data_IF_776758884713
#
_entry.id   IF_776758884713
#
_cell.length_a   1.000
_cell.length_b   1.000
_cell.length_c   1.000
_cell.angle_alpha   90.00
_cell.angle_beta   90.00
_cell.angle_gamma   90.00
#
_symmetry.space_group_name_H-M   'P 1'
#
loop_
_entity.id
_entity.type
_entity.pdbx_description
1 polymer ?
#
# COMPACT_ATOMS: atom_id res chain seq x y z
N UNK A 1 13.14 4.12 23.14
CA UNK A 1 13.46 2.71 24.40
C UNK A 1 12.62 3.24 24.82
N UNK A 2 11.54 3.03 25.87
CA UNK A 2 10.41 2.77 26.46
C UNK A 2 10.75 3.14 28.14
N UNK A 3 10.42 3.89 28.81
CA UNK A 3 10.26 3.72 30.59
C UNK A 3 10.24 2.13 30.58
N UNK A 4 9.62 1.27 29.82
CA UNK A 4 9.11 0.20 30.32
C UNK A 4 10.57 -0.64 30.11
N UNK A 5 11.68 -0.61 29.51
CA UNK A 5 12.99 -0.98 29.82
C UNK A 5 13.92 -0.77 30.60
N UNK A 6 13.45 0.60 30.88
CA UNK A 6 14.34 1.38 32.09
C UNK A 6 13.62 0.91 33.64
N UNK A 7 12.66 0.48 33.67
CA UNK A 7 11.86 0.14 34.55
C UNK A 7 12.51 -1.47 34.94
N UNK A 8 13.18 -2.20 33.96
CA UNK A 8 12.85 -3.55 34.43
C UNK A 8 14.64 -3.66 34.57
N UNK A 9 15.25 -2.54 34.17
CA UNK A 9 16.50 -2.52 34.75
C UNK A 9 16.53 -1.82 36.17
N UNK A 10 15.64 -0.99 37.01
CA UNK A 10 15.78 -1.14 37.96
C UNK A 10 15.16 -2.26 39.35
N UNK A 11 14.77 -3.19 39.12
CA UNK A 11 13.99 -4.16 40.08
C UNK A 11 14.94 -5.64 39.43
N UNK A 12 16.29 -5.52 39.24
CA UNK A 12 17.03 -6.88 38.90
C UNK A 12 17.42 -6.66 40.31
N UNK A 13 17.18 -7.55 41.48
CA UNK A 13 18.16 -7.49 42.71
C UNK A 13 19.32 -8.03 42.48
N UNK A 14 20.47 -7.68 41.99
CA UNK A 14 21.72 -8.18 41.87
C UNK A 14 22.58 -8.95 42.80
N UNK A 15 22.48 -8.35 44.00
CA UNK A 15 22.86 -8.97 45.38
C UNK A 15 22.21 -10.23 45.90
N UNK A 16 21.09 -10.62 45.27
CA UNK A 16 20.45 -11.91 45.54
C UNK A 16 20.75 -13.28 44.57
N UNK A 17 21.03 -12.63 43.16
CA UNK A 17 21.13 -13.40 41.91
C UNK A 17 23.01 -13.72 41.92
N UNK A 18 24.01 -12.61 42.46
CA UNK A 18 24.69 -12.60 43.16
C UNK A 18 25.10 -13.71 44.32
N UNK A 19 24.51 -14.07 45.43
CA UNK A 19 24.24 -15.22 46.18
C UNK A 19 23.49 -16.28 45.91
N UNK A 20 23.16 -16.60 45.12
CA UNK A 20 22.70 -17.49 44.09
C UNK A 20 23.77 -18.37 43.33
N UNK A 21 24.73 -17.08 42.50
CA UNK A 21 25.84 -17.41 41.55
C UNK A 21 26.74 -18.03 42.42
N UNK A 22 27.30 -17.14 44.10
CA UNK A 22 28.01 -17.91 44.94
C UNK A 22 27.61 -19.63 45.57
N UNK A 23 26.10 -19.66 45.32
CA UNK A 23 25.58 -20.88 45.79
C UNK A 23 25.97 -21.88 45.27
N UNK A 24 25.53 -22.00 43.86
CA UNK A 24 25.45 -22.80 42.63
C UNK A 24 27.16 -23.18 41.80
N UNK A 25 27.87 -22.03 41.40
CA UNK A 25 29.04 -22.46 41.52
C UNK A 25 29.96 -23.08 42.18
N UNK A 26 30.43 -23.70 41.85
CA UNK A 26 31.47 -24.46 42.58
C UNK A 26 32.92 -24.39 42.27
N UNK A 27 33.08 -23.75 41.73
CA UNK A 27 34.39 -22.84 41.25
C UNK A 27 34.78 -21.75 42.09
N UNK A 28 36.02 -22.10 43.23
CA UNK A 28 36.60 -21.34 44.07
C UNK A 28 36.95 -19.89 42.78
N UNK A 29 38.07 -19.97 42.05
CA UNK A 29 38.71 -18.61 41.29
C UNK A 29 37.87 -17.95 40.72
N UNK A 30 36.74 -18.93 39.98
CA UNK A 30 35.25 -17.90 39.63
C UNK A 30 34.63 -17.29 40.81
N UNK A 31 34.16 -17.94 41.70
CA UNK A 31 33.82 -17.07 42.98
C UNK A 31 34.63 -15.92 43.31
N UNK A 32 35.91 -15.72 43.33
CA UNK A 32 36.47 -14.90 43.82
C UNK A 32 36.80 -13.56 42.89
N UNK A 33 37.01 -14.13 41.81
CA UNK A 33 36.92 -13.10 40.30
C UNK A 33 35.56 -12.21 40.26
N UNK A 34 34.30 -13.28 40.83
CA UNK A 34 33.10 -12.50 40.85
C UNK A 34 32.92 -11.50 42.11
N UNK A 35 33.70 -11.75 42.99
CA UNK A 35 33.52 -11.21 44.15
C UNK A 35 34.23 -9.94 43.71
N UNK A 36 35.56 -9.48 43.07
CA UNK A 36 35.72 -8.37 42.88
C UNK A 36 35.55 -8.00 41.84
N UNK A 37 34.51 -8.43 40.96
CA UNK A 37 33.69 -7.11 39.57
C UNK A 37 32.28 -6.72 40.54
N UNK A 38 31.78 -7.42 41.43
CA UNK A 38 31.05 -6.81 42.12
C UNK A 38 30.59 -6.19 43.66
N UNK A 39 32.06 -5.18 43.40
CA UNK A 39 32.52 -4.63 44.30
C UNK A 39 32.16 -3.26 43.52
N UNK A 40 32.38 -3.34 41.92
CA UNK A 40 32.57 -2.61 41.27
C UNK A 40 30.98 -2.00 40.87
N UNK A 41 29.79 -2.73 41.25
CA UNK A 41 28.48 -2.89 40.37
C UNK A 41 27.93 -1.29 40.20
N UNK A 42 28.18 -0.41 41.00
CA UNK A 42 27.87 0.86 40.72
C UNK A 42 28.62 1.82 39.72
N UNK A 43 29.20 1.76 39.53
CA UNK A 43 29.78 1.90 38.00
C UNK A 43 29.33 1.64 36.51
N UNK A 44 28.79 0.79 36.87
CA UNK A 44 27.83 0.09 35.65
C UNK A 44 26.36 0.45 35.75
N UNK A 45 26.56 1.40 35.05
CA UNK A 45 24.81 1.88 34.88
C UNK A 45 24.04 1.17 34.27
N UNK A 46 24.77 -0.19 33.41
CA UNK A 46 23.45 -1.17 32.92
C UNK A 46 23.88 -2.17 32.99
N UNK A 47 24.03 -2.96 33.85
CA UNK A 47 24.32 -4.56 34.12
C UNK A 47 23.39 -5.94 33.58
N UNK A 48 24.10 -6.04 32.36
CA UNK A 48 24.49 -7.54 31.98
C UNK A 48 25.39 -7.66 32.54
N UNK A 49 25.69 -9.16 33.57
CA UNK A 49 26.71 -9.63 34.25
C UNK A 49 27.93 -9.62 33.07
N UNK A 50 29.02 -8.59 33.53
CA UNK A 50 30.54 -9.06 32.68
C UNK A 50 31.52 -9.60 33.90
N UNK A 51 32.17 -10.52 33.71
CA UNK A 51 33.04 -10.98 34.05
C UNK A 51 34.10 -11.10 33.06
N UNK A 52 35.00 -10.38 33.50
CA UNK A 52 36.55 -10.13 32.84
C UNK A 52 37.51 -11.09 33.88
N UNK A 53 37.72 -11.99 33.23
CA UNK A 53 38.83 -12.50 33.93
C UNK A 53 40.03 -12.37 33.76
N UNK A 54 41.17 -12.24 34.58
CA UNK A 54 42.67 -12.14 34.43
C UNK A 54 43.28 -13.07 33.63
N UNK A 55 43.05 -14.38 33.61
CA UNK A 55 43.26 -15.59 33.33
C UNK A 55 42.73 -16.25 32.39
N UNK A 56 42.63 -16.74 31.09
CA UNK A 56 41.79 -17.70 30.09
C UNK A 56 40.80 -18.35 31.14
N UNK A 57 39.38 -18.65 31.14
CA UNK A 57 38.63 -19.42 31.66
C UNK A 57 39.25 -20.93 30.89
N UNK A 58 38.88 -21.75 32.23
CA UNK A 58 39.06 -22.99 31.71
C UNK A 58 38.56 -24.23 30.67
N UNK A 59 38.56 -25.33 30.31
CA UNK A 59 37.29 -25.29 29.69
C UNK A 59 36.70 -26.49 30.79
N UNK A 60 37.15 -26.46 31.85
CA UNK A 60 36.38 -27.39 32.85
C UNK A 60 35.20 -26.46 34.13
N UNK A 61 35.87 -25.26 33.63
CA UNK A 61 35.17 -23.99 34.43
C UNK A 61 33.70 -23.32 32.93
N UNK A 62 34.26 -23.13 31.93
CA UNK A 62 32.90 -23.31 30.92
C UNK A 62 32.22 -24.18 31.35
N UNK A 63 32.22 -25.42 31.31
CA UNK A 63 31.19 -26.62 31.71
C UNK A 63 30.44 -26.18 32.63
N UNK A 64 31.25 -26.03 34.06
CA UNK A 64 30.44 -25.51 35.06
C UNK A 64 29.29 -24.24 35.02
N UNK A 65 29.88 -23.32 34.11
CA UNK A 65 29.24 -21.73 33.63
C UNK A 65 28.31 -22.25 33.09
N UNK A 66 28.08 -23.45 32.34
CA UNK A 66 26.93 -23.65 31.10
C UNK A 66 26.19 -24.39 31.53
N UNK A 67 26.01 -24.84 33.16
CA UNK A 67 25.17 -25.80 33.74
C UNK A 67 24.20 -24.71 34.55
N UNK A 68 24.75 -23.97 34.85
CA UNK A 68 24.13 -22.69 35.83
C UNK A 68 22.88 -21.83 35.46
N UNK A 69 21.60 -21.70 35.71
CA UNK A 69 20.37 -21.69 35.19
C UNK A 69 19.86 -20.14 35.32
N UNK A 70 21.09 -19.33 34.83
CA UNK A 70 20.68 -17.99 34.97
C UNK A 70 18.58 -17.37 33.98
N UNK A 71 18.31 -16.50 34.96
CA UNK A 71 17.16 -15.95 34.22
C UNK A 71 17.32 -15.06 33.57
N UNK A 72 18.48 -14.47 32.91
CA UNK A 72 19.08 -13.73 32.24
C UNK A 72 20.01 -14.01 31.61
N UNK A 73 20.77 -13.32 30.46
CA UNK A 73 22.09 -12.99 29.54
C UNK A 73 23.14 -12.79 30.60
N UNK A 74 24.36 -13.69 30.01
CA UNK A 74 25.69 -13.67 29.86
C UNK A 74 26.88 -13.35 29.50
N UNK A 75 27.53 -12.76 29.68
CA UNK A 75 28.26 -11.74 28.62
C UNK A 75 30.20 -12.23 29.12
N UNK A 76 30.58 -13.06 28.56
CA UNK A 76 32.45 -13.51 28.55
C UNK A 76 33.18 -12.95 27.69
N UNK A 77 33.96 -11.82 28.53
CA UNK A 77 35.22 -11.34 27.61
C UNK A 77 36.22 -11.99 27.72
N UNK A 78 37.34 -12.32 26.83
CA UNK A 78 38.69 -12.63 26.95
C UNK A 78 39.76 -11.71 26.47
N UNK A 79 40.68 -11.64 27.14
CA UNK A 79 42.01 -11.07 27.44
C UNK A 79 41.93 -9.58 25.67
N UNK A 80 41.92 -8.50 27.31
CA UNK A 80 42.59 -7.22 26.43
C UNK A 80 43.44 -6.66 27.34
N UNK A 81 44.84 -6.22 27.49
CA UNK A 81 45.54 -5.91 28.56
C UNK A 81 45.40 -4.36 28.69
N UNK A 82 44.42 -3.61 28.46
CA UNK A 82 44.18 -2.03 28.46
C UNK A 82 42.34 -1.99 28.59
N UNK A 83 42.56 -0.95 29.53
CA UNK A 83 41.03 -0.62 29.77
C UNK A 83 39.90 -0.17 28.73
N UNK A 84 40.97 0.46 27.84
CA UNK A 84 40.20 1.45 26.91
C UNK A 84 39.93 1.02 25.52
N UNK A 85 40.70 -0.28 25.62
CA UNK A 85 40.89 -1.24 24.07
C UNK A 85 39.02 -2.18 24.32
N UNK A 86 39.60 -2.37 25.64
CA UNK A 86 38.20 -3.08 26.17
C UNK A 86 37.75 -2.76 25.94
N UNK A 87 37.24 -1.23 26.53
CA UNK A 87 35.93 -0.59 26.65
C UNK A 87 35.45 -0.08 25.14
N UNK A 88 36.28 -0.12 24.22
CA UNK A 88 36.33 0.30 22.63
C UNK A 88 35.41 -1.29 22.11
N UNK A 89 36.36 -2.14 22.10
CA UNK A 89 35.86 -3.68 21.66
C UNK A 89 34.66 -4.09 22.33
N UNK A 90 34.40 -3.16 23.71
CA UNK A 90 33.09 -3.33 24.36
C UNK A 90 31.66 -2.95 23.62
N UNK A 91 32.28 -1.43 23.21
CA UNK A 91 31.35 -0.42 22.43
C UNK A 91 30.89 -1.08 21.09
N UNK A 92 32.14 -1.77 19.91
CA UNK A 92 32.20 -2.46 18.72
C UNK A 92 30.97 -4.00 18.93
N UNK A 93 31.11 -4.15 19.87
CA UNK A 93 30.82 -5.57 19.77
C UNK A 93 29.40 -5.92 20.61
N UNK A 94 28.94 -4.43 21.40
CA UNK A 94 28.03 -4.03 21.54
C UNK A 94 27.00 -3.58 20.54
N UNK A 95 27.70 -2.89 19.96
CA UNK A 95 26.96 -2.67 18.81
C UNK A 95 26.40 -3.53 17.77
N UNK A 96 27.11 -4.76 17.72
CA UNK A 96 27.16 -6.36 16.80
C UNK A 96 25.40 -6.72 18.12
N UNK A 97 25.74 -6.52 19.11
CA UNK A 97 24.78 -7.30 19.94
C UNK A 97 23.49 -6.14 19.80
N UNK A 98 23.36 -4.79 19.53
CA UNK A 98 22.15 -4.27 18.59
C UNK A 98 21.42 -4.24 17.44
N UNK A 99 22.54 -5.49 16.64
CA UNK A 99 21.69 -5.84 15.34
C UNK A 99 21.37 -7.41 15.80
N UNK A 100 21.45 -8.34 16.88
CA UNK A 100 20.76 -9.44 16.70
C UNK A 100 21.14 -10.34 16.03
N UNK A 101 22.77 -10.98 16.77
CA UNK A 101 23.50 -11.95 16.52
C UNK A 101 24.69 -11.84 17.70
N UNK A 102 24.50 -12.50 18.30
CA UNK A 102 24.52 -13.93 18.48
C UNK A 102 23.88 -14.49 20.11
N UNK A 103 22.94 -16.02 19.91
CA UNK A 103 22.57 -16.95 20.99
C UNK A 103 24.66 -17.19 21.13
N UNK A 104 25.28 -17.51 22.05
CA UNK A 104 26.00 -18.56 22.02
C UNK A 104 25.48 -20.08 21.99
N UNK A 105 25.92 -20.49 20.97
CA UNK A 105 25.25 -21.77 20.73
C UNK A 105 25.98 -23.02 21.16
N UNK A 106 25.60 -23.18 22.33
CA UNK A 106 26.22 -24.80 22.51
C UNK A 106 25.79 -25.93 21.33
N UNK A 107 26.61 -26.41 20.49
CA UNK A 107 26.14 -27.17 19.83
C UNK A 107 26.05 -28.80 20.30
N UNK A 108 24.19 -29.56 20.46
CA UNK A 108 24.09 -30.23 20.64
C UNK A 108 22.89 -30.28 22.00
N UNK A 109 22.14 -29.55 21.50
CA UNK A 109 20.98 -29.76 22.52
C UNK A 109 19.12 -30.20 21.72
N UNK A 110 19.50 -31.05 20.52
CA UNK A 110 18.77 -31.32 19.59
C UNK A 110 19.56 -32.81 18.61
N UNK A 111 18.37 -33.85 19.49
CA UNK A 111 19.46 -35.62 18.47
C UNK A 111 19.13 -35.21 16.94
N UNK A 112 19.18 -33.86 16.29
CA UNK A 112 19.45 -34.09 14.81
C UNK A 112 20.70 -33.67 14.42
N UNK A 113 21.46 -34.44 13.49
CA UNK A 113 22.77 -34.56 13.34
C UNK A 113 23.04 -33.31 12.42
N UNK A 114 24.08 -32.47 11.89
CA UNK A 114 24.43 -31.41 11.41
C UNK A 114 23.97 -32.12 9.82
N UNK A 115 23.94 -33.37 9.57
CA UNK A 115 23.74 -33.38 8.20
C UNK A 115 21.90 -33.57 7.86
N UNK A 116 20.95 -33.30 9.09
CA UNK A 116 19.77 -33.34 8.70
C UNK A 116 19.52 -31.29 9.02
N UNK A 117 20.54 -31.06 9.15
CA UNK A 117 20.67 -29.03 8.90
C UNK A 117 20.51 -28.83 7.56
N UNK A 118 20.48 -29.73 6.29
CA UNK A 118 21.39 -29.41 5.00
C UNK A 118 19.74 -29.13 4.59
N UNK A 119 20.25 -27.96 3.56
CA UNK A 119 18.63 -27.98 2.07
C UNK A 119 19.35 -27.52 1.66
N UNK A 120 19.01 -28.31 -0.01
CA UNK A 120 19.24 -28.30 -1.12
C UNK A 120 18.91 -26.96 -1.81
N UNK A 121 20.03 -25.87 -1.82
CA UNK A 121 18.98 -24.49 -2.80
C UNK A 121 19.22 -25.10 -3.90
N UNK A 122 19.97 -26.07 -4.85
CA UNK A 122 19.90 -26.38 -6.42
C UNK A 122 20.49 -27.95 -6.69
N UNK A 123 20.34 -28.22 -7.53
CA UNK A 123 21.47 -29.54 -7.82
C UNK A 123 22.87 -29.71 -7.76
N UNK A 124 23.44 -28.40 -7.41
CA UNK A 124 24.87 -27.62 -7.26
C UNK A 124 25.63 -28.13 -5.85
N UNK A 125 24.34 -27.02 -4.32
CA UNK A 125 24.79 -26.42 -3.51
C UNK A 125 23.60 -26.78 -2.42
N UNK A 126 24.21 -27.13 -1.73
CA UNK A 126 23.61 -27.45 -0.06
C UNK A 126 23.93 -26.95 0.85
N UNK A 127 23.20 -25.80 1.45
CA UNK A 127 23.36 -24.63 2.68
C UNK A 127 22.26 -25.50 3.41
N UNK A 128 23.14 -25.31 4.43
CA UNK A 128 23.14 -25.05 6.27
C UNK A 128 21.50 -24.18 6.60
N UNK A 129 20.71 -24.51 7.21
CA UNK A 129 19.64 -24.30 7.98
C UNK A 129 19.32 -24.21 9.07
N UNK A 130 19.59 -23.31 9.74
CA UNK A 130 19.49 -23.18 11.38
C UNK A 130 17.99 -22.97 11.58
N UNK A 131 16.71 -22.97 10.22
CA UNK A 131 15.81 -22.43 11.10
C UNK A 131 15.17 -23.68 12.05
N UNK A 132 14.44 -23.61 13.31
CA UNK A 132 13.68 -24.14 14.12
C UNK A 132 12.01 -24.34 13.90
N UNK A 133 11.68 -23.81 13.15
CA UNK A 133 10.37 -24.04 12.41
C UNK A 133 10.78 -24.35 11.04
N UNK A 134 10.46 -25.29 10.77
CA UNK A 134 10.64 -25.28 8.72
C UNK A 134 9.43 -24.56 8.03
N UNK A 135 9.59 -23.93 7.30
CA UNK A 135 8.39 -23.01 6.44
C UNK A 135 6.74 -23.77 6.60
N UNK A 136 6.69 -25.42 7.03
CA UNK A 136 5.55 -25.56 6.39
C UNK A 136 5.62 -25.92 4.89
N UNK A 137 4.51 -26.41 4.48
CA UNK A 137 4.37 -27.02 2.99
C UNK A 137 3.93 -25.70 2.33
N UNK A 138 4.47 -24.87 2.85
CA UNK A 138 4.13 -23.34 2.03
C UNK A 138 5.46 -22.69 1.09
N UNK A 139 5.12 -23.57 -0.23
CA UNK A 139 6.27 -22.85 -1.04
C UNK A 139 6.30 -21.56 -0.80
N UNK A 140 7.31 -20.51 -1.36
CA UNK A 140 7.61 -19.09 -1.37
C UNK A 140 6.92 -18.93 -2.98
N UNK A 141 6.15 -17.40 -2.73
CA UNK A 141 5.44 -17.20 -3.65
C UNK A 141 6.46 -17.38 -5.08
N UNK A 142 5.35 -16.92 -6.09
CA UNK A 142 6.33 -16.64 -7.25
C UNK A 142 6.47 -14.42 -7.44
N UNK A 143 8.26 -13.97 -6.62
CA UNK A 143 7.76 -12.91 -6.63
C UNK A 143 7.48 -11.89 -8.19
N UNK A 144 7.69 -12.30 -9.07
CA UNK A 144 7.69 -12.06 -9.91
C UNK A 144 5.76 -12.44 -10.96
N UNK A 145 5.53 -13.43 -9.98
CA UNK A 145 3.99 -13.71 -10.47
C UNK A 145 3.04 -12.84 -10.91
N UNK A 146 2.90 -11.81 -9.83
CA UNK A 146 2.07 -10.63 -9.76
C UNK A 146 2.45 -9.90 -11.38
N UNK A 147 3.56 -9.55 -11.47
CA UNK A 147 3.24 -8.89 -13.04
C UNK A 147 3.23 -9.38 -14.33
N UNK A 148 3.24 -10.59 -14.50
CA UNK A 148 2.90 -11.98 -15.37
C UNK A 148 1.28 -11.78 -15.40
N UNK A 149 1.32 -12.51 -14.13
CA UNK A 149 -0.29 -12.65 -14.41
C UNK A 149 -1.53 -11.34 -14.58
N UNK A 150 -1.37 -10.22 -14.18
CA UNK A 150 -1.37 -8.84 -14.08
C UNK A 150 -1.99 -8.47 -15.66
N UNK A 151 -0.34 -9.02 -16.37
CA UNK A 151 -0.68 -8.36 -17.73
C UNK A 151 -1.08 -9.58 -18.47
N UNK A 152 -0.83 -10.77 -18.30
CA UNK A 152 -1.85 -12.05 -18.77
C UNK A 152 -3.47 -11.45 -19.07
N UNK A 153 -3.33 -11.38 -17.56
CA UNK A 153 -4.95 -10.63 -17.85
C UNK A 153 -5.57 -9.80 -18.50
N UNK A 154 -4.46 -8.76 -18.30
CA UNK A 154 -4.82 -7.73 -19.63
C UNK A 154 -4.80 -8.30 -21.55
N UNK A 155 -3.97 -8.91 -21.41
CA UNK A 155 -4.08 -9.47 -22.61
C UNK A 155 -5.26 -9.98 -23.06
N UNK A 156 -5.56 -10.82 -22.37
CA UNK A 156 -6.81 -11.43 -22.41
C UNK A 156 -7.73 -11.42 -22.35
N UNK A 157 -7.91 -10.74 -21.52
CA UNK A 157 -9.69 -9.89 -20.96
C UNK A 157 -9.70 -8.10 -21.24
N UNK A 158 -8.76 -7.60 -20.39
CA UNK A 158 -8.97 -6.11 -20.48
C UNK A 158 -8.78 -5.67 -22.13
N UNK A 159 -8.01 -6.02 -22.86
CA UNK A 159 -7.71 -5.41 -23.97
C UNK A 159 -9.34 -5.15 -24.64
N UNK A 160 -9.80 -6.49 -24.73
CA UNK A 160 -11.58 -6.86 -25.62
C UNK A 160 -12.38 -6.06 -24.34
N UNK A 161 -12.30 -5.88 -22.95
CA UNK A 161 -13.40 -5.30 -22.32
C UNK A 161 -13.08 -3.71 -22.46
N UNK A 162 -11.80 -2.96 -23.11
CA UNK A 162 -11.81 -1.78 -22.92
C UNK A 162 -12.40 -1.48 -24.42
N UNK A 163 -11.33 -1.94 -25.42
CA UNK A 163 -12.06 -1.67 -26.83
C UNK A 163 -13.34 -1.88 -27.23
N UNK A 164 -14.05 -2.63 -26.32
CA UNK A 164 -15.97 -3.20 -27.03
C UNK A 164 -16.69 -2.44 -26.31
N UNK A 165 -16.01 -1.29 -24.94
CA UNK A 165 -16.45 -0.64 -24.04
C UNK A 165 -17.23 0.83 -25.27
N UNK A 166 -16.16 0.88 -26.28
CA UNK A 166 -16.80 1.99 -27.34
C UNK A 166 -17.49 1.49 -28.20
N UNK A 167 -17.98 0.38 -28.39
CA UNK A 167 -19.12 -0.51 -30.04
C UNK A 167 -19.75 -0.95 -29.03
N UNK A 168 -21.25 -0.49 -30.07
CA UNK A 168 -21.36 -0.19 -31.40
C UNK A 168 -20.96 1.55 -31.45
N UNK A 169 -20.25 2.00 -32.23
CA UNK A 169 -20.38 3.60 -32.29
C UNK A 169 -21.58 3.94 -33.46
N UNK A 170 -21.87 4.73 -33.26
CA UNK A 170 -23.94 5.04 -33.78
C UNK A 170 -23.26 6.71 -34.12
N UNK A 171 -23.31 7.11 -35.83
CA UNK A 171 -23.13 8.06 -36.48
C UNK A 171 -24.30 9.70 -35.36
N UNK A 172 -23.81 10.47 -35.47
CA UNK A 172 -24.59 11.43 -34.53
C UNK A 172 -25.84 11.54 -35.71
N UNK A 173 -26.01 11.45 -36.47
CA UNK A 173 -27.61 11.06 -37.92
C UNK A 173 -28.13 9.84 -37.63
N UNK A 174 -27.47 8.96 -37.26
CA UNK A 174 -28.33 7.53 -36.61
C UNK A 174 -28.12 6.75 -37.78
N UNK A 175 -27.74 7.54 -38.88
CA UNK A 175 -28.19 6.72 -40.13
C UNK A 175 -26.56 5.40 -40.38
N UNK A 176 -26.08 5.72 -39.45
CA UNK A 176 -24.54 4.51 -39.98
C UNK A 176 -23.80 4.11 -38.51
N UNK A 177 -23.45 2.94 -38.78
CA UNK A 177 -22.90 2.74 -37.61
C UNK A 177 -21.75 1.79 -37.45
N UNK A 178 -20.98 1.35 -36.79
CA UNK A 178 -19.39 0.81 -36.43
C UNK A 178 -19.58 -0.16 -35.46
N UNK A 179 -19.74 -1.95 -36.12
CA UNK A 179 -20.02 -2.87 -35.23
C UNK A 179 -18.59 -3.80 -35.15
N UNK A 180 -17.53 -3.55 -33.70
CA UNK A 180 -16.83 -4.59 -33.41
C UNK A 180 -16.84 -6.28 -33.62
N UNK A 181 -16.61 -6.89 -34.58
CA UNK A 181 -16.57 -8.46 -35.09
C UNK A 181 -15.20 -8.91 -33.77
N UNK A 182 -13.89 -8.77 -34.12
CA UNK A 182 -13.22 -9.09 -33.36
C UNK A 182 -11.63 -8.58 -33.31
N UNK A 183 -10.96 -8.58 -32.36
CA UNK A 183 -9.44 -7.78 -32.10
C UNK A 183 -8.92 -9.06 -32.62
N UNK A 184 -7.81 -8.19 -32.98
CA UNK A 184 -6.80 -9.07 -33.88
C UNK A 184 -5.29 -8.90 -33.00
N UNK A 185 -4.66 -9.60 -32.18
CA UNK A 185 -3.27 -9.32 -31.60
C UNK A 185 -2.51 -9.78 -32.68
N UNK A 186 -1.17 -9.22 -33.94
CA UNK A 186 -0.51 -9.77 -34.60
C UNK A 186 0.77 -10.24 -33.79
N UNK A 187 1.45 -11.16 -34.05
CA UNK A 187 3.29 -11.48 -33.71
C UNK A 187 3.75 -10.31 -33.75
N UNK A 188 5.05 -10.08 -32.91
CA UNK A 188 5.77 -8.83 -33.11
C UNK A 188 6.92 -9.04 -34.05
N UNK A 189 7.09 -7.94 -34.54
CA UNK A 189 8.03 -7.83 -35.80
C UNK A 189 9.42 -8.06 -35.46
N UNK A 190 10.02 -7.94 -34.07
CA UNK A 190 11.01 -7.78 -33.56
C UNK A 190 11.14 -8.84 -32.54
N UNK A 191 12.00 -9.54 -32.47
CA UNK A 191 12.20 -9.93 -31.03
C UNK A 191 13.26 -9.29 -29.96
N UNK A 192 13.03 -9.34 -28.74
CA UNK A 192 13.70 -8.88 -27.17
C UNK A 192 14.92 -8.37 -27.86
N UNK A 193 15.79 -9.10 -28.19
CA UNK A 193 17.40 -8.73 -28.57
C UNK A 193 17.12 -7.74 -29.94
N UNK A 194 17.14 -7.87 -30.75
CA UNK A 194 16.76 -7.40 -31.63
C UNK A 194 15.99 -5.96 -31.58
N UNK A 195 15.28 -5.90 -30.45
CA UNK A 195 14.50 -4.37 -29.81
C UNK A 195 15.76 -3.63 -29.63
N UNK A 196 16.52 -4.47 -28.21
CA UNK A 196 17.79 -3.50 -27.54
C UNK A 196 18.43 -2.85 -28.39
N UNK A 197 19.13 -3.76 -29.49
CA UNK A 197 20.28 -3.85 -29.99
C UNK A 197 19.96 -2.39 -31.50
N UNK A 198 18.96 -2.63 -31.97
CA UNK A 198 17.96 -1.41 -32.74
C UNK A 198 17.22 -0.40 -31.85
N UNK A 199 17.48 -0.27 -30.66
CA UNK A 199 16.75 1.06 -30.02
C UNK A 199 15.16 1.21 -30.41
N UNK A 200 14.41 0.21 -30.54
CA UNK A 200 13.08 -0.07 -31.01
C UNK A 200 12.37 -0.60 -29.46
N UNK A 201 11.13 -0.28 -29.42
CA UNK A 201 10.36 -1.16 -28.53
C UNK A 201 9.72 -2.16 -28.56
N UNK A 202 9.73 -3.30 -28.02
CA UNK A 202 9.02 -4.67 -27.79
C UNK A 202 7.42 -4.81 -27.98
N UNK A 203 6.89 -4.76 -29.07
CA UNK A 203 5.45 -4.78 -29.27
C UNK A 203 5.08 -5.47 -30.19
N UNK A 204 4.01 -5.81 -30.44
CA UNK A 204 2.98 -6.39 -31.11
C UNK A 204 1.79 -5.03 -32.09
N UNK A 205 1.15 -5.69 -33.06
CA UNK A 205 0.33 -4.86 -33.67
C UNK A 205 -0.41 -5.41 -33.38
N UNK A 206 -2.00 -4.12 -33.02
CA UNK A 206 -3.20 -4.53 -32.56
C UNK A 206 -4.40 -4.28 -33.77
N UNK A 207 -5.56 -5.10 -34.25
CA UNK A 207 -6.22 -4.88 -35.56
C UNK A 207 -7.16 -5.21 -34.89
N UNK A 208 -8.24 -4.42 -35.17
CA UNK A 208 -9.88 -4.46 -34.70
C UNK A 208 -10.58 -5.05 -36.44
N UNK A 209 -10.91 -5.71 -36.12
CA UNK A 209 -12.26 -5.73 -37.51
C UNK A 209 -13.48 -5.73 -36.74
N UNK A 210 -13.91 -4.81 -38.23
CA UNK A 210 -15.30 -3.89 -37.88
C UNK A 210 -16.36 -4.17 -38.98
N UNK A 211 -17.37 -4.18 -38.85
CA UNK A 211 -18.19 -3.60 -39.82
C UNK A 211 -19.50 -2.11 -39.85
N UNK A 212 -19.07 -2.48 -40.74
CA UNK A 212 -19.77 -0.42 -41.14
C UNK A 212 -21.40 -1.21 -41.67
N UNK A 213 -22.18 -0.42 -40.77
CA UNK A 213 -23.73 0.11 -41.38
C UNK A 213 -24.04 0.93 -41.94
N UNK A 214 -24.92 0.56 -42.86
CA UNK A 214 -25.05 2.27 -43.49
C UNK A 214 -27.01 1.99 -44.05
N UNK A 215 -27.86 2.48 -43.70
CA UNK A 215 -29.12 2.97 -44.04
C UNK A 215 -29.57 3.26 -45.27
N UNK A 216 -28.40 3.73 -45.63
CA UNK A 216 -28.74 4.37 -46.97
C UNK A 216 -28.43 3.46 -48.52
N UNK A 217 -27.63 2.55 -47.99
CA UNK A 217 -27.23 1.30 -48.77
C UNK A 217 -27.57 0.15 -48.48
N UNK A 218 -28.63 -0.38 -48.47
CA UNK A 218 -29.60 -1.42 -48.11
C UNK A 218 -29.05 -2.79 -48.48
N UNK A 219 -27.79 -2.38 -50.03
CA UNK A 219 -27.96 -3.82 -51.04
C UNK A 219 -26.25 -4.19 -50.84
N UNK A 220 -25.47 -3.41 -50.24
CA UNK A 220 -24.03 -3.56 -50.82
C UNK A 220 -23.17 -4.27 -49.24
N UNK A 221 -23.45 -5.79 -49.59
CA UNK A 221 -22.71 -6.32 -48.89
C UNK A 221 -21.00 -5.42 -47.86
N UNK A 222 -21.82 -5.76 -46.47
CA UNK A 222 -21.29 -4.97 -45.28
C UNK A 222 -19.47 -6.12 -45.34
N UNK A 223 -18.66 -4.99 -46.33
CA UNK A 223 -17.28 -5.69 -45.91
C UNK A 223 -17.29 -5.52 -44.19
N UNK A 224 -16.98 -6.63 -43.80
CA UNK A 224 -15.49 -6.61 -42.68
C UNK A 224 -14.33 -6.24 -43.12
N UNK A 225 -13.97 -4.94 -42.43
CA UNK A 225 -12.36 -4.21 -42.76
C UNK A 225 -11.94 -4.80 -41.34
N UNK A 226 -10.28 -4.71 -41.83
CA UNK A 226 -8.99 -5.01 -40.46
C UNK A 226 -8.62 -3.75 -40.14
N UNK A 227 -9.11 -2.83 -39.10
CA UNK A 227 -8.44 -1.85 -39.78
C UNK A 227 -7.02 -1.74 -38.28
N UNK A 228 -6.03 -1.31 -38.86
CA UNK A 228 -4.70 -1.18 -37.70
C UNK A 228 -5.00 0.08 -36.37
N UNK A 229 -4.92 -0.59 -35.72
CA UNK A 229 -5.60 0.46 -34.11
C UNK A 229 -4.21 0.77 -33.47
N UNK A 230 -3.44 0.21 -33.56
CA UNK A 230 -1.66 0.99 -33.05
C UNK A 230 -1.06 -0.56 -32.67
N UNK A 231 0.35 -0.37 -31.53
CA UNK A 231 1.05 -1.31 -31.58
C UNK A 231 1.12 -0.84 -29.75
N UNK A 232 1.33 -2.21 -29.26
CA UNK A 232 0.83 -2.72 -27.89
C UNK A 232 2.33 -2.89 -27.24
N UNK A 233 3.15 -2.51 -26.49
CA UNK A 233 4.30 -3.04 -25.72
C UNK A 233 3.73 -4.50 -25.53
N UNK A 234 4.82 -5.55 -25.44
CA UNK A 234 4.77 -6.88 -24.97
C UNK A 234 5.61 -7.11 -23.72
N UNK A 235 5.46 -7.83 -22.56
CA UNK A 235 6.54 -8.08 -21.83
C UNK A 235 7.76 -9.25 -22.27
N UNK A 236 8.68 -9.15 -21.73
CA UNK A 236 9.41 -9.86 -22.19
C UNK A 236 9.60 -11.28 -21.05
N UNK A 237 10.30 -11.95 -21.65
CA UNK A 237 10.84 -13.44 -21.08
C UNK A 237 11.68 -12.80 -19.30
N UNK A 238 12.03 -11.72 -19.86
CA UNK A 238 12.29 -10.99 -17.91
C UNK A 238 11.75 -10.29 -17.40
N UNK A 239 10.41 -10.02 -17.61
CA UNK A 239 9.69 -10.01 -16.84
C UNK A 239 9.48 -8.26 -17.00
N UNK A 240 9.34 -7.77 -17.77
CA UNK A 240 10.06 -6.02 -18.26
C UNK A 240 9.43 -5.62 -19.83
N UNK A 241 9.30 -4.53 -19.83
CA UNK A 241 8.97 -4.01 -21.00
C UNK A 241 10.28 -3.35 -21.93
N UNK A 242 10.82 -3.59 -23.11
CA UNK A 242 11.86 -3.19 -24.12
C UNK A 242 11.11 -1.72 -24.49
N UNK A 243 11.40 -0.27 -24.07
CA UNK A 243 11.05 0.56 -25.12
C UNK A 243 12.00 1.39 -25.23
N UNK A 244 11.68 1.88 -26.37
CA UNK A 244 13.13 2.45 -27.09
C UNK A 244 14.51 1.62 -26.61
N UNK A 245 14.43 0.59 -26.57
CA UNK A 245 15.82 -0.65 -26.34
C UNK A 245 16.24 -0.34 -24.78
N UNK A 246 15.19 0.17 -24.34
CA UNK A 246 15.76 0.22 -23.04
C UNK A 246 14.59 -0.45 -21.78
N UNK A 247 14.78 -1.30 -21.20
CA UNK A 247 14.26 -2.02 -20.16
C UNK A 247 13.23 -1.19 -19.32
N UNK A 248 11.89 -1.23 -18.94
CA UNK A 248 11.10 -0.54 -18.14
C UNK A 248 10.22 -1.56 -16.97
N UNK A 249 9.94 -0.68 -16.01
CA UNK A 249 9.39 -1.95 -15.28
C UNK A 249 8.56 -0.89 -14.90
N UNK A 250 6.88 -1.85 -14.89
CA UNK A 250 5.63 -0.98 -14.30
C UNK A 250 6.01 -0.93 -13.05
N UNK A 251 5.57 -0.18 -11.87
CA UNK A 251 5.63 -0.40 -10.59
C UNK A 251 3.66 -0.43 -10.08
N UNK A 252 3.67 -1.01 -8.97
CA UNK A 252 2.32 -1.49 -8.81
C UNK A 252 1.96 -0.22 -7.85
N UNK A 253 1.04 0.59 -8.05
CA UNK A 253 0.54 1.61 -7.34
C UNK A 253 -0.52 1.45 -6.29
N UNK A 254 -0.54 2.07 -5.04
CA UNK A 254 -1.66 1.52 -4.30
C UNK A 254 -1.95 2.66 -4.50
N UNK A 255 -3.53 3.21 -3.97
CA UNK A 255 -4.41 4.23 -4.72
C UNK A 255 -5.47 3.84 -4.10
N UNK A 256 -6.54 4.58 -3.31
CA UNK A 256 -7.80 4.86 -2.48
C UNK A 256 -8.79 3.97 -3.31
N UNK A 257 -8.85 3.27 -3.08
CA UNK A 257 -10.58 2.43 -3.25
C UNK A 257 -11.40 3.20 -3.57
N UNK A 258 -12.16 3.02 -4.99
CA UNK A 258 -13.62 3.89 -4.85
C UNK A 258 -14.45 3.56 -4.02
N UNK A 259 -15.08 4.67 -3.62
CA UNK A 259 -16.31 4.13 -2.08
C UNK A 259 -16.06 5.42 -1.17
N UNK A 260 -16.82 4.91 0.05
CA UNK A 260 -17.79 5.70 0.81
C UNK A 260 -16.07 5.99 2.08
N UNK A 261 -16.14 6.94 2.25
CA UNK A 261 -14.83 7.34 3.91
C UNK A 261 -15.22 8.22 4.67
N UNK A 262 -15.42 8.07 5.48
CA UNK A 262 -15.72 8.77 6.65
C UNK A 262 -14.81 9.08 7.78
N UNK A 263 -14.22 10.70 7.61
CA UNK A 263 -13.12 11.16 8.31
C UNK A 263 -13.37 12.07 9.19
N UNK A 264 -13.36 11.83 10.31
CA UNK A 264 -13.47 12.55 11.57
C UNK A 264 -12.29 13.31 12.04
N UNK A 265 -12.52 14.58 12.52
CA UNK A 265 -11.55 15.62 12.49
C UNK A 265 -10.47 16.29 11.38
N UNK A 266 -11.00 16.03 10.17
CA UNK A 266 -10.14 16.19 9.21
C UNK A 266 -9.90 17.50 8.56
N UNK A 267 -8.82 17.88 8.59
CA UNK A 267 -8.13 19.08 8.32
C UNK A 267 -8.43 18.71 7.01
N UNK A 268 -9.15 19.33 6.32
CA UNK A 268 -9.06 19.04 4.76
C UNK A 268 -9.52 20.71 4.38
N UNK A 269 -9.03 21.11 3.68
CA UNK A 269 -8.92 22.41 2.91
C UNK A 269 -9.67 22.29 1.81
N UNK A 270 -11.24 22.94 2.45
CA UNK A 270 -12.72 23.28 1.85
C UNK A 270 -12.49 24.12 0.23
N UNK A 271 -11.99 25.38 0.30
CA UNK A 271 -11.67 25.98 -0.74
C UNK A 271 -9.75 26.51 -0.87
N UNK A 272 -9.99 27.12 -1.80
CA UNK A 272 -8.74 27.75 -2.06
C UNK A 272 -7.65 28.39 -1.28
N UNK A 273 -8.57 29.14 0.26
CA UNK A 273 -7.44 29.69 1.03
C UNK A 273 -7.01 28.65 1.62
N UNK A 274 -5.54 29.69 1.98
CA UNK A 274 -4.26 29.17 2.46
C UNK A 274 -4.82 28.64 3.85
N UNK A 275 -6.22 29.01 4.66
CA UNK A 275 -6.46 28.27 5.89
C UNK A 275 -7.32 27.21 6.23
N UNK A 276 -6.90 26.45 6.87
CA UNK A 276 -7.41 24.82 7.18
C UNK A 276 -8.44 25.09 8.05
N UNK A 277 -9.48 25.27 7.67
CA UNK A 277 -10.46 26.07 8.33
C UNK A 277 -11.83 25.11 9.43
N UNK A 278 -11.66 24.32 8.81
CA UNK A 278 -12.96 22.86 9.32
C UNK A 278 -12.72 21.97 10.29
N UNK A 279 -12.61 22.35 11.54
CA UNK A 279 -13.03 20.78 12.50
C UNK A 279 -14.64 20.62 11.99
N UNK A 280 -14.84 19.03 11.85
CA UNK A 280 -15.57 18.51 11.85
C UNK A 280 -15.64 16.53 11.27
N UNK A 281 -17.00 16.36 10.72
CA UNK A 281 -17.02 14.86 9.98
C UNK A 281 -16.92 15.44 8.47
N UNK A 282 -16.43 14.55 7.97
CA UNK A 282 -16.41 14.36 6.38
C UNK A 282 -17.02 13.35 5.61
N UNK A 283 -18.22 13.13 5.03
CA UNK A 283 -17.93 12.00 4.55
C UNK A 283 -17.76 12.14 3.20
N UNK A 284 -16.52 11.21 2.24
CA UNK A 284 -15.85 11.67 1.44
C UNK A 284 -16.42 10.46 0.31
N UNK A 285 -17.06 10.68 -1.06
CA UNK A 285 -17.31 9.93 -1.75
C UNK A 285 -16.72 10.29 -2.97
N UNK A 286 -15.63 8.98 -2.89
CA UNK A 286 -14.99 8.90 -3.71
C UNK A 286 -15.13 8.18 -5.02
N UNK A 287 -15.61 8.79 -6.53
CA UNK A 287 -15.78 7.89 -7.82
C UNK A 287 -14.45 7.22 -8.23
N UNK A 288 -14.87 6.21 -8.99
CA UNK A 288 -13.96 5.74 -9.40
C UNK A 288 -13.07 6.54 -10.81
N UNK A 289 -13.91 7.47 -11.76
CA UNK A 289 -13.73 8.19 -12.88
C UNK A 289 -15.15 9.26 -11.76
N UNK A 290 -14.40 10.95 -12.59
CA UNK A 290 -15.42 11.78 -11.99
C UNK A 290 -15.48 12.93 -10.79
N UNK A 291 -16.22 13.03 -10.52
CA UNK A 291 -16.76 14.55 -9.58
C UNK A 291 -16.91 13.66 -8.35
N UNK A 292 -15.83 14.16 -7.11
CA UNK A 292 -15.57 13.87 -6.23
C UNK A 292 -16.64 14.73 -4.97
N UNK A 293 -17.47 14.02 -4.36
CA UNK A 293 -18.12 14.68 -3.76
C UNK A 293 -18.22 14.44 -2.38
N UNK A 294 -18.01 15.76 -1.48
CA UNK A 294 -17.79 15.85 0.07
C UNK A 294 -18.60 16.34 0.35
N UNK A 295 -19.48 15.55 2.07
CA UNK A 295 -20.63 15.63 2.81
C UNK A 295 -19.70 16.37 4.15
N UNK A 296 -19.72 17.53 3.84
CA UNK A 296 -19.29 18.37 5.30
C UNK A 296 -20.25 18.82 6.52
N UNK A 297 -20.45 18.03 7.61
CA UNK A 297 -20.83 18.29 9.06
C UNK A 297 -19.53 19.18 9.68
N UNK A 298 -19.69 20.37 10.67
CA UNK A 298 -19.27 21.35 10.93
C UNK A 298 -19.39 20.81 12.70
N UNK A 299 -18.16 21.06 13.02
CA UNK A 299 -18.54 20.83 14.96
C UNK A 299 -19.31 21.31 15.56
N UNK A 300 -19.90 20.80 16.73
CA UNK A 300 -21.05 20.78 17.16
C UNK A 300 -21.15 22.41 18.00
N UNK A 301 -19.52 22.75 18.61
CA UNK A 301 -19.58 24.08 19.10
C UNK A 301 -19.43 25.45 18.41
N UNK A 302 -19.94 24.94 17.59
CA UNK A 302 -20.13 26.27 16.68
C UNK A 302 -21.46 26.14 16.21
N UNK A 303 -22.82 27.28 16.80
CA UNK A 303 -24.09 27.02 17.18
C UNK A 303 -25.14 27.19 15.64
N UNK A 304 -24.05 27.00 14.52
CA UNK A 304 -24.55 27.08 13.28
C UNK A 304 -24.06 25.99 12.58
N UNK A 305 -24.04 24.96 12.76
CA UNK A 305 -23.86 23.43 12.32
C UNK A 305 -24.77 23.38 11.40
N UNK A 306 -24.51 23.07 9.99
CA UNK A 306 -25.24 23.12 8.58
C UNK A 306 -24.59 22.10 7.85
N UNK A 307 -25.11 20.82 6.87
CA UNK A 307 -24.89 20.25 6.60
C UNK A 307 -24.45 20.46 4.69
N UNK A 308 -23.41 20.67 4.03
CA UNK A 308 -22.66 21.40 3.19
C UNK A 308 -22.66 20.04 2.39
N UNK A 309 -22.95 19.97 0.81
CA UNK A 309 -22.03 19.13 -0.08
C UNK A 309 -21.01 20.19 -0.80
N UNK A 310 -19.93 19.52 -1.04
CA UNK A 310 -18.92 20.19 -1.93
C UNK A 310 -18.10 19.14 -3.22
N UNK A 311 -18.62 19.91 -4.00
CA UNK A 311 -18.49 18.67 -5.48
C UNK A 311 -17.44 19.36 -6.02
N UNK A 312 -16.18 18.70 -6.19
CA UNK A 312 -14.59 19.14 -6.47
C UNK A 312 -14.82 18.17 -8.02
N UNK A 313 -14.22 18.53 -9.02
CA UNK A 313 -14.30 17.91 -10.23
C UNK A 313 -12.29 18.28 -10.40
N UNK A 314 -11.79 17.35 -10.63
CA UNK A 314 -10.36 16.89 -11.09
C UNK A 314 -9.75 17.80 -11.55
N UNK A 315 -10.52 18.34 -12.92
CA UNK A 315 -10.06 19.29 -13.97
C UNK A 315 -9.92 21.07 -13.36
N UNK A 316 -10.60 20.56 -12.56
CA UNK A 316 -11.11 22.21 -11.86
C UNK A 316 -10.34 22.64 -10.52
N UNK A 317 -9.82 24.12 -10.19
CA UNK A 317 -9.42 24.32 -8.90
C UNK A 317 -10.75 24.59 -8.15
N UNK A 318 -12.14 24.97 -8.71
CA UNK A 318 -13.18 25.74 -8.10
C UNK A 318 -13.37 24.37 -8.01
N UNK A 319 -13.82 24.34 -6.25
CA UNK A 319 -14.90 23.67 -5.76
C UNK A 319 -16.35 24.45 -5.91
N UNK A 320 -17.21 23.83 -5.94
CA UNK A 320 -18.58 24.18 -6.35
C UNK A 320 -19.17 24.12 -3.95
N UNK A 321 -19.67 24.56 -3.38
CA UNK A 321 -20.03 24.57 -2.19
C UNK A 321 -21.77 24.63 -2.02
N UNK A 322 -22.67 23.96 -1.83
CA UNK A 322 -24.12 24.06 -1.61
C UNK A 322 -24.66 23.58 -0.39
N UNK A 323 -26.05 23.94 0.26
CA UNK A 323 -26.81 23.19 1.15
C UNK A 323 -27.03 21.36 0.64
N UNK A 324 -26.58 20.89 1.38
CA UNK A 324 -27.06 19.04 0.86
C UNK A 324 -28.34 19.31 0.75
N UNK A 325 -29.51 19.55 1.31
CA UNK A 325 -30.76 19.91 1.01
C UNK A 325 -31.19 20.43 -0.54
N UNK A 326 -30.58 21.03 -1.26
CA UNK A 326 -30.32 21.13 -2.88
C UNK A 326 -30.27 20.37 -3.55
N UNK A 327 -29.56 19.45 -2.97
CA UNK A 327 -28.58 18.20 -4.37
C UNK A 327 -29.79 17.15 -3.47
N UNK A 328 -30.28 16.88 -2.51
CA UNK A 328 -31.35 16.29 -2.21
C UNK A 328 -32.95 16.37 -2.83
N UNK A 329 -33.11 17.61 -3.13
CA UNK A 329 -34.70 18.22 -3.53
C UNK A 329 -33.86 18.00 -5.45
N UNK A 330 -32.64 17.89 -6.09
CA UNK A 330 -32.28 17.90 -7.15
C UNK A 330 -32.49 16.46 -7.67
N UNK A 331 -32.61 15.17 -6.39
CA UNK A 331 -32.02 14.25 -7.13
C UNK A 331 -34.23 13.91 -6.73
N UNK A 332 -34.98 15.13 -6.99
CA UNK A 332 -36.16 14.68 -6.87
C UNK A 332 -37.01 14.30 -5.41
N UNK A 333 -36.41 14.46 -4.08
CA UNK A 333 -37.01 14.46 -3.03
C UNK A 333 -37.43 15.58 -2.21
N UNK A 334 -39.06 15.34 -2.37
CA UNK A 334 -39.26 16.29 -1.63
C UNK A 334 -39.22 17.25 -0.52
N UNK A 335 -39.62 18.17 -0.25
CA UNK A 335 -39.15 19.34 1.07
C UNK A 335 -39.97 18.68 2.27
N UNK A 336 -41.07 18.15 2.45
CA UNK A 336 -41.71 17.42 3.13
C UNK A 336 -41.05 16.06 3.57
N UNK A 337 -40.71 15.26 2.83
CA UNK A 337 -39.84 13.81 2.41
C UNK A 337 -38.72 14.19 3.61
N UNK A 338 -37.70 15.24 2.90
CA UNK A 338 -36.46 15.22 3.69
C UNK A 338 -36.81 15.69 5.20
N UNK A 339 -37.77 16.68 5.15
CA UNK A 339 -37.89 16.96 6.51
C UNK A 339 -38.48 15.74 7.71
N UNK A 340 -39.15 14.46 6.97
CA UNK A 340 -39.55 13.44 7.82
C UNK A 340 -38.46 13.11 7.72
N UNK A 341 -37.80 12.63 6.85
CA UNK A 341 -36.61 11.49 7.10
C UNK A 341 -35.63 12.27 7.69
N UNK A 342 -35.19 13.14 8.24
CA UNK A 342 -34.21 13.89 8.68
C UNK A 342 -34.78 14.60 10.42
N UNK A 343 -35.77 14.26 10.66
CA UNK A 343 -36.60 14.80 11.84
C UNK A 343 -35.79 14.86 12.80
N UNK A 344 -35.05 13.90 13.15
CA UNK A 344 -34.14 13.46 14.31
C UNK A 344 -32.43 14.37 14.48
N UNK A 345 -31.87 15.00 13.18
CA UNK A 345 -30.93 15.70 12.65
C UNK A 345 -30.84 17.34 12.91
N UNK A 346 -30.80 17.86 13.83
CA UNK A 346 -30.39 19.69 14.08
C UNK A 346 -29.97 19.79 12.95
N UNK A 347 -29.10 19.03 12.32
CA UNK A 347 -27.67 19.75 11.34
C UNK A 347 -28.69 19.98 9.96
N UNK A 348 -29.55 18.97 9.66
CA UNK A 348 -30.12 19.25 8.28
C UNK A 348 -31.05 20.18 8.09
N UNK A 349 -32.15 20.04 9.49
CA UNK A 349 -32.77 21.16 9.61
C UNK A 349 -32.44 22.53 9.51
N UNK A 350 -30.96 22.50 10.18
CA UNK A 350 -30.98 24.41 9.80
C UNK A 350 -30.26 24.43 8.49
N UNK A 351 -29.87 23.33 7.90
CA UNK A 351 -29.63 23.30 6.24
C UNK A 351 -30.53 24.15 5.66
N UNK A 352 -32.05 22.93 6.00
CA UNK A 352 -33.26 23.28 5.42
C UNK A 352 -33.47 24.80 5.42
N UNK A 353 -33.32 25.41 6.69
CA UNK A 353 -33.71 27.03 6.82
C UNK A 353 -32.69 27.68 6.24
N UNK A 354 -31.01 27.30 6.41
CA UNK A 354 -30.61 28.33 5.78
C UNK A 354 -30.49 28.67 4.15
N UNK A 355 -31.39 27.24 3.75
CA UNK A 355 -31.47 27.36 2.15
C UNK A 355 -32.26 28.47 1.26
N UNK A 356 -31.50 29.18 0.83
CA UNK A 356 -32.44 30.31 -0.11
C UNK A 356 -32.52 29.83 -1.87
N UNK A 357 -33.00 28.50 -2.04
CA UNK A 357 -33.17 28.08 -3.26
C UNK A 357 -34.66 28.51 -3.66
N UNK A 358 -34.98 29.02 -4.66
CA UNK A 358 -36.02 29.27 -5.25
C UNK A 358 -36.15 28.58 -6.89
N UNK A 359 -36.95 27.36 -6.62
CA UNK A 359 -37.02 26.69 -7.79
C UNK A 359 -37.55 27.13 -8.89
N UNK A 360 -38.30 28.56 -9.27
CA UNK A 360 -38.72 29.36 -9.99
C UNK A 360 -37.51 30.35 -10.72
N UNK A 361 -36.92 30.08 -10.00
CA UNK A 361 -35.33 31.50 -10.17
C UNK A 361 -34.45 30.80 -11.67
N UNK A 362 -34.83 29.74 -11.44
CA UNK A 362 -33.35 28.17 -12.23
C UNK A 362 -34.00 28.61 -13.66
N UNK A 363 -35.25 28.93 -13.97
CA UNK A 363 -35.72 28.76 -15.58
C UNK A 363 -35.21 30.48 -15.65
N UNK A 364 -34.44 31.34 -14.97
CA UNK A 364 -33.89 32.35 -14.97
C UNK A 364 -32.85 32.75 -15.47
N UNK A 365 -31.61 31.44 -14.86
CA UNK A 365 -30.50 30.92 -14.94
C UNK A 365 -29.83 30.37 -16.25
N UNK A 366 -29.03 31.47 -16.80
CA UNK A 366 -28.86 31.35 -18.71
C UNK A 366 -28.00 30.26 -18.34
N UNK A 367 -27.30 29.78 -17.64
CA UNK A 367 -26.59 28.43 -17.68
C UNK A 367 -27.46 27.27 -17.91
N UNK A 368 -28.46 27.28 -16.76
CA UNK A 368 -29.50 26.26 -17.29
C UNK A 368 -30.03 26.19 -18.39
N UNK A 369 -30.59 27.11 -19.15
CA UNK A 369 -30.97 27.38 -20.38
C UNK A 369 -30.44 26.92 -21.60
N UNK A 370 -29.01 27.56 -21.13
CA UNK A 370 -28.00 26.68 -21.98
C UNK A 370 -27.56 24.86 -22.41
N UNK A 371 -27.73 24.30 -21.18
CA UNK A 371 -28.21 23.04 -21.07
C UNK A 371 -29.07 22.16 -21.62
N UNK A 372 -30.41 23.18 -21.29
CA UNK A 372 -31.50 22.97 -21.43
C UNK A 372 -31.43 22.48 -23.10
N UNK A 373 -31.13 23.81 -23.85
CA UNK A 373 -30.78 24.03 -25.36
C UNK A 373 -29.94 23.11 -26.16
N UNK A 374 -28.71 23.32 -24.86
CA UNK A 374 -28.14 21.64 -25.54
C UNK A 374 -28.76 19.82 -25.68
N UNK A 375 -29.33 19.65 -24.35
CA UNK A 375 -30.41 18.81 -24.16
C UNK A 375 -31.14 18.62 -24.99
N UNK A 376 -31.89 19.38 -25.47
CA UNK A 376 -33.41 19.62 -26.17
C UNK A 376 -32.72 18.74 -28.08
N UNK A 377 -31.07 18.93 -28.23
CA UNK A 377 -30.49 19.02 -29.47
C UNK A 377 -30.33 17.03 -29.66
N UNK A 378 -30.94 16.19 -30.14
CA UNK A 378 -30.83 15.19 -30.15
C UNK A 378 -29.01 14.57 -30.41
N UNK A 379 -28.52 15.24 -31.19
CA UNK A 379 -26.92 14.84 -31.50
C UNK A 379 -26.57 15.29 -30.49
N UNK A 380 -26.53 16.09 -29.58
CA UNK A 380 -25.31 16.55 -28.36
C UNK A 380 -26.31 15.44 -26.78
N UNK A 381 -27.46 14.93 -26.77
CA UNK A 381 -27.50 13.88 -26.25
C UNK A 381 -26.98 12.61 -26.48
N UNK A 382 -26.30 11.97 -27.74
CA UNK A 382 -25.54 11.12 -27.76
C UNK A 382 -24.16 11.33 -27.69
N UNK A 383 -23.72 12.22 -27.57
CA UNK A 383 -22.44 12.68 -27.38
C UNK A 383 -22.11 13.10 -25.91
N UNK A 384 -23.33 13.34 -25.00
CA UNK A 384 -23.25 13.21 -23.61
C UNK A 384 -23.32 11.79 -22.94
N UNK A 385 -23.93 10.93 -23.78
CA UNK A 385 -23.73 9.70 -23.72
C UNK A 385 -22.19 8.63 -23.67
N UNK A 386 -22.02 9.21 -25.03
CA UNK A 386 -20.49 8.67 -25.31
C UNK A 386 -19.64 9.28 -24.34
N UNK A 387 -19.65 10.61 -24.03
CA UNK A 387 -18.84 10.87 -23.28
C UNK A 387 -18.60 10.39 -21.61
N UNK A 388 -20.34 9.82 -20.97
CA UNK A 388 -20.28 8.96 -19.94
C UNK A 388 -19.61 7.49 -19.96
N UNK A 389 -19.75 7.35 -21.48
CA UNK A 389 -19.13 5.85 -21.07
C UNK A 389 -17.32 5.87 -21.23
N UNK A 390 -16.74 6.88 -21.49
CA UNK A 390 -15.44 7.12 -21.29
C UNK A 390 -14.92 7.50 -20.52
#
# INVERSE_FOLDING_TARGET
MSRIVQSGEKYLKIDKYYEYFLKECQSKRIKELALKIFQYEKDFSSIVGCFMFDDAILEEELQELSRLKFSFPFIVFSRSTEYKSASLSLKFRSACLFRGLYRIGVLGITDQSLEKCYKNVNSHVTRIDFSKFSPGEVEPPNLRGIQIEAYNRFLEKGVEEVVSRYFPMVSTSGNTRVELEKIVVKDPELNEEESVNRAKTYQCALYLQVKLFSQFNQSKKLNSTSVFFGNMPLFSSSSNFIINGTEKFVISQIIRSPGLYALSKANIRLSNSRKRTYEGTICELLPSKGILLLFHIADEKTSQSSVKLIARNTSSSNAIAFPVSVFLKAYGISHEDILSLFKSCPEMIRTIEQENLNAKDIFKDPGFTAIMNEISNAKNIQKLIDLSRG
#
